data_IF_797290999130
#
_entry.id   IF_797290999130
#
_cell.length_a   1.000
_cell.length_b   1.000
_cell.length_c   1.000
_cell.angle_alpha   90.00
_cell.angle_beta   90.00
_cell.angle_gamma   90.00
#
_symmetry.space_group_name_H-M   'P 1'
#
loop_
_entity.id
_entity.type
_entity.pdbx_description
1 polymer ?
#
# COMPACT_ATOMS: atom_id res chain seq x y z
N UNK A 1 4.89 -20.18 11.68
CA UNK A 1 3.63 -21.40 10.68
C UNK A 1 4.75 -21.24 9.81
N UNK A 2 4.70 -22.70 8.61
CA UNK A 2 5.01 -22.91 7.54
C UNK A 2 3.95 -22.52 6.40
N UNK A 3 4.23 -22.11 5.34
CA UNK A 3 3.33 -21.75 4.10
C UNK A 3 2.93 -23.20 3.42
N UNK A 4 3.82 -24.23 3.96
CA UNK A 4 3.21 -25.54 3.02
C UNK A 4 1.52 -26.00 3.63
N UNK A 5 1.58 -25.52 5.19
CA UNK A 5 0.24 -25.87 5.68
C UNK A 5 -0.85 -24.81 5.69
N UNK A 6 -0.69 -23.86 4.77
CA UNK A 6 -2.06 -23.02 4.51
C UNK A 6 -2.24 -23.89 3.59
N UNK A 7 -4.12 -23.82 3.41
CA UNK A 7 -5.21 -23.96 2.53
C UNK A 7 -5.58 -23.19 1.41
N UNK A 8 -6.01 -23.50 0.65
CA UNK A 8 -5.98 -22.49 -0.39
C UNK A 8 -6.81 -20.82 -0.18
N UNK A 9 -8.10 -21.19 1.06
CA UNK A 9 -8.67 -20.18 1.58
C UNK A 9 -7.27 -19.52 1.98
N UNK A 10 -6.50 -19.45 3.13
CA UNK A 10 -5.44 -18.95 4.01
C UNK A 10 -4.65 -18.18 2.99
N UNK A 11 -4.14 -18.89 1.91
CA UNK A 11 -3.34 -18.32 0.99
C UNK A 11 -3.59 -17.52 -0.10
N UNK A 12 -5.04 -17.56 -0.50
CA UNK A 12 -6.13 -16.65 -0.84
C UNK A 12 -6.06 -14.78 -0.01
N UNK A 13 -6.87 -15.45 1.28
CA UNK A 13 -6.49 -14.18 1.92
C UNK A 13 -5.65 -13.20 2.93
N UNK A 14 -4.22 -14.30 2.86
CA UNK A 14 -3.19 -13.17 3.37
C UNK A 14 -3.09 -12.53 2.19
N UNK A 15 -3.08 -12.44 0.67
CA UNK A 15 -3.05 -11.52 -0.16
C UNK A 15 -3.95 -10.50 -0.49
N UNK A 16 -4.82 -10.49 0.57
CA UNK A 16 -5.89 -9.40 0.63
C UNK A 16 -5.96 -8.70 1.77
N UNK A 17 -5.64 -7.07 1.58
CA UNK A 17 -5.47 -5.59 2.75
C UNK A 17 -6.66 -5.12 2.52
N UNK A 18 -7.85 -5.05 3.65
CA UNK A 18 -9.08 -4.37 3.16
C UNK A 18 -9.31 -3.44 4.09
N UNK A 19 -10.50 -2.94 3.65
CA UNK A 19 -11.06 -1.74 5.11
C UNK A 19 -12.79 -2.20 5.63
N UNK A 20 -12.58 -1.83 6.32
CA UNK A 20 -13.80 -2.33 6.74
C UNK A 20 -14.84 -0.93 7.98
N UNK A 21 -15.97 -1.09 8.44
CA UNK A 21 -16.29 -0.02 8.97
C UNK A 21 -16.62 -0.22 10.58
N UNK A 22 -16.89 1.04 11.32
CA UNK A 22 -16.72 0.95 12.66
C UNK A 22 -15.63 1.67 13.50
N UNK A 23 -15.72 1.56 14.60
CA UNK A 23 -14.76 1.87 15.77
C UNK A 23 -14.30 1.11 16.75
N UNK A 24 -14.93 -0.33 16.61
CA UNK A 24 -14.86 -1.09 17.44
C UNK A 24 -14.65 -2.96 16.59
N UNK A 25 -14.32 -3.53 17.65
CA UNK A 25 -14.28 -5.01 16.95
C UNK A 25 -15.67 -5.60 16.56
N UNK A 26 -16.21 -5.75 15.76
CA UNK A 26 -17.92 -6.12 15.30
C UNK A 26 -17.34 -7.79 14.48
N UNK A 27 -19.12 -7.82 14.14
CA UNK A 27 -19.23 -9.53 13.26
C UNK A 27 -18.42 -8.77 12.04
N UNK A 28 -18.29 -8.07 11.03
CA UNK A 28 -17.36 -8.13 10.03
C UNK A 28 -16.13 -8.08 10.29
N UNK A 29 -15.86 -7.44 11.20
CA UNK A 29 -14.10 -7.71 11.40
C UNK A 29 -13.84 -9.49 11.92
N UNK A 30 -15.35 -10.08 12.57
CA UNK A 30 -14.94 -11.36 13.13
C UNK A 30 -15.13 -12.26 11.42
N UNK A 31 -16.12 -12.07 10.52
CA UNK A 31 -16.05 -12.55 9.30
C UNK A 31 -14.91 -12.43 8.18
N UNK A 32 -14.08 -10.88 8.35
CA UNK A 32 -12.65 -10.98 7.58
C UNK A 32 -11.45 -11.43 7.85
N UNK A 33 -11.46 -11.60 9.23
CA UNK A 33 -10.22 -12.20 9.65
C UNK A 33 -10.54 -13.46 10.16
N UNK A 34 -11.42 -14.07 10.41
CA UNK A 34 -11.73 -15.36 10.28
C UNK A 34 -12.18 -16.35 9.89
N UNK A 35 -13.47 -15.89 8.71
CA UNK A 35 -13.52 -16.39 7.48
C UNK A 35 -12.90 -16.29 6.11
N UNK A 36 -12.73 -14.84 5.87
CA UNK A 36 -11.83 -14.80 4.48
C UNK A 36 -10.38 -14.49 4.85
N UNK A 37 -9.78 -14.83 6.21
CA UNK A 37 -8.50 -15.18 6.74
C UNK A 37 -7.48 -14.01 5.84
N UNK A 38 -8.30 -12.50 6.24
CA UNK A 38 -7.38 -11.50 5.40
C UNK A 38 -5.95 -11.36 5.94
N UNK A 39 -4.85 -10.77 5.00
CA UNK A 39 -3.16 -10.63 5.82
C UNK A 39 -3.42 -8.95 6.25
N UNK A 40 -4.17 -8.36 5.58
CA UNK A 40 -4.45 -6.90 6.23
C UNK A 40 -5.50 -5.93 6.46
N UNK A 41 -5.26 -5.13 7.32
CA UNK A 41 -6.57 -4.63 7.36
C UNK A 41 -6.09 -2.47 7.04
N UNK A 42 -6.77 -1.95 6.26
CA UNK A 42 -6.58 -0.63 5.74
C UNK A 42 -7.55 -0.21 7.20
N UNK A 43 -7.04 1.30 7.78
CA UNK A 43 -7.80 2.48 8.46
C UNK A 43 -8.20 3.47 8.18
N UNK A 44 -9.34 3.87 7.71
CA UNK A 44 -9.55 5.38 7.22
C UNK A 44 -10.30 6.45 8.43
N UNK A 45 -10.42 7.21 8.34
CA UNK A 45 -10.44 8.53 9.91
C UNK A 45 -11.89 8.09 10.11
N UNK A 46 -12.91 7.82 9.80
CA UNK A 46 -14.24 7.24 10.34
C UNK A 46 -13.96 5.69 11.24
N UNK A 47 -12.37 5.06 11.37
CA UNK A 47 -12.11 4.21 11.92
C UNK A 47 -11.89 4.84 13.51
N UNK A 48 -11.58 5.96 13.60
CA UNK A 48 -10.69 6.40 14.52
C UNK A 48 -11.25 7.74 15.21
N UNK A 49 -11.77 7.22 16.39
CA UNK A 49 -12.24 8.39 16.97
C UNK A 49 -10.79 8.98 18.35
N UNK A 50 -10.35 8.42 19.21
CA UNK A 50 -9.42 8.68 19.99
C UNK A 50 -7.98 7.81 20.40
N UNK A 51 -6.75 8.13 20.87
CA UNK A 51 -5.54 6.67 20.84
C UNK A 51 -6.21 5.67 21.43
N UNK A 52 -6.88 5.80 21.91
CA UNK A 52 -7.18 4.04 23.33
C UNK A 52 -7.96 3.99 22.58
N UNK A 53 -9.19 4.41 22.01
CA UNK A 53 -10.52 3.70 21.76
C UNK A 53 -9.10 3.05 20.34
N UNK A 54 -8.50 3.43 19.46
CA UNK A 54 -7.96 2.63 18.59
C UNK A 54 -6.61 1.56 18.68
N UNK A 55 -5.76 1.74 19.90
CA UNK A 55 -5.14 1.30 20.35
C UNK A 55 -5.95 -0.24 20.58
N UNK A 56 -7.22 -0.27 21.32
CA UNK A 56 -8.07 -1.28 21.81
C UNK A 56 -8.49 -2.38 20.56
N UNK A 57 -8.94 -1.51 19.37
CA UNK A 57 -9.61 -2.14 18.00
C UNK A 57 -8.17 -2.64 17.34
N UNK A 58 -7.29 -2.17 17.38
CA UNK A 58 -6.19 -2.83 16.72
C UNK A 58 -6.09 -4.14 17.54
N UNK A 59 -5.73 -3.84 19.16
CA UNK A 59 -4.82 -4.85 19.54
C UNK A 59 -6.48 -6.41 19.85
N UNK A 60 -7.83 -5.84 19.52
CA UNK A 60 -8.48 -6.57 19.57
C UNK A 60 -8.55 -7.70 18.66
N UNK A 61 -8.24 -6.86 16.77
CA UNK A 61 -7.92 -7.42 15.65
C UNK A 61 -7.02 -8.50 15.77
N UNK A 62 -5.98 -8.08 16.37
CA UNK A 62 -4.34 -9.04 16.68
C UNK A 62 -5.01 -9.81 17.16
N UNK A 63 -5.46 -10.04 18.70
CA UNK A 63 -5.96 -11.04 19.35
C UNK A 63 -6.96 -12.08 18.69
N UNK A 64 -8.06 -11.49 17.73
CA UNK A 64 -8.67 -12.44 17.22
C UNK A 64 -8.36 -12.89 16.25
N UNK A 65 -7.14 -12.55 14.95
CA UNK A 65 -6.29 -13.15 14.48
C UNK A 65 -5.61 -14.68 14.57
N UNK A 66 -5.25 -14.04 16.36
CA UNK A 66 -4.21 -15.31 16.61
C UNK A 66 -4.73 -16.19 17.30
N UNK A 67 -5.92 -15.81 17.62
CA UNK A 67 -7.11 -17.39 17.85
C UNK A 67 -7.74 -17.90 17.08
N UNK A 68 -7.37 -17.58 15.65
CA UNK A 68 -7.61 -17.90 14.42
C UNK A 68 -6.90 -19.07 13.80
N UNK A 69 -6.09 -19.07 14.61
CA UNK A 69 -4.22 -19.50 14.19
C UNK A 69 -3.77 -18.62 12.66
N UNK A 70 -4.08 -17.49 13.06
CA UNK A 70 -3.15 -16.45 11.96
C UNK A 70 -2.34 -15.92 11.77
N UNK A 71 -1.02 -15.39 10.95
CA UNK A 71 -0.03 -14.70 11.31
C UNK A 71 -0.68 -13.56 11.33
N UNK A 72 -0.11 -12.66 12.29
CA UNK A 72 -0.31 -11.30 12.77
C UNK A 72 -0.62 -10.71 11.57
N UNK A 73 -1.85 -9.81 11.62
CA UNK A 73 -2.46 -8.97 10.69
C UNK A 73 -1.43 -7.92 10.47
N UNK A 74 -1.38 -7.14 9.25
CA UNK A 74 -0.93 -5.80 8.91
C UNK A 74 -2.02 -4.94 9.25
N UNK A 75 -1.67 -3.93 9.81
CA UNK A 75 -2.70 -2.99 9.96
C UNK A 75 -1.98 -1.61 9.64
N UNK A 76 -2.85 -0.74 9.21
CA UNK A 76 -2.14 -0.09 7.97
C UNK A 76 -2.80 1.22 7.43
N UNK A 77 -2.59 2.35 7.69
CA UNK A 77 -3.17 3.77 7.35
C UNK A 77 -2.13 4.58 5.98
N UNK A 78 -2.96 5.75 5.89
CA UNK A 78 -2.67 6.92 5.14
C UNK A 78 -2.14 7.88 5.89
N UNK A 79 -0.87 8.13 6.31
CA UNK A 79 -0.41 9.24 7.12
C UNK A 79 0.56 9.83 6.78
N UNK A 80 0.31 10.30 5.44
CA UNK A 80 1.61 11.35 4.75
C UNK A 80 2.04 12.67 5.35
N UNK A 81 0.81 13.33 6.08
CA UNK A 81 0.85 14.21 6.38
C UNK A 81 0.19 15.37 5.34
N UNK A 82 0.00 16.80 5.33
CA UNK A 82 -0.83 17.61 5.31
C UNK A 82 -2.18 16.93 4.84
N UNK A 83 -2.89 17.29 3.70
CA UNK A 83 -3.93 16.80 3.19
C UNK A 83 -4.37 15.51 3.46
N UNK A 84 -3.81 14.17 3.34
CA UNK A 84 -3.60 13.13 3.67
C UNK A 84 -3.21 12.41 5.30
N UNK A 85 -3.82 12.56 5.92
CA UNK A 85 -3.41 12.43 7.15
C UNK A 85 -4.89 11.75 7.36
N UNK A 86 -4.70 10.65 8.64
CA UNK A 86 -5.88 9.91 9.08
C UNK A 86 -6.02 10.21 10.37
N UNK A 87 -4.59 10.25 11.34
CA UNK A 87 -4.37 10.79 12.70
C UNK A 87 -4.85 12.50 12.69
N UNK A 88 -5.22 12.68 13.60
CA UNK A 88 -5.65 14.44 13.12
C UNK A 88 -5.75 14.63 14.59
N UNK A 89 -5.92 16.36 14.75
CA UNK A 89 -5.73 17.12 15.79
C UNK A 89 -7.81 16.83 16.63
N UNK A 90 -7.91 16.63 17.87
CA UNK A 90 -6.80 17.20 18.66
C UNK A 90 -5.99 16.05 19.48
N UNK A 91 -6.03 15.12 19.00
CA UNK A 91 -5.64 13.95 19.81
C UNK A 91 -4.07 13.06 19.19
N UNK A 92 -4.25 13.74 17.95
CA UNK A 92 -2.42 13.56 17.14
C UNK A 92 -2.04 14.53 16.74
N UNK A 93 -0.56 14.56 16.53
CA UNK A 93 -0.09 15.78 15.69
C UNK A 93 -0.59 16.08 14.42
N UNK A 94 -0.45 17.07 14.06
CA UNK A 94 -1.02 17.74 12.94
C UNK A 94 0.22 17.93 11.96
N UNK A 95 0.69 18.06 10.77
CA UNK A 95 1.83 18.22 9.93
C UNK A 95 0.97 19.06 8.93
N UNK A 96 2.23 20.09 8.25
CA UNK A 96 1.54 20.29 6.98
C UNK A 96 1.29 20.04 5.61
N UNK A 97 2.30 18.64 5.55
CA UNK A 97 2.52 18.00 4.37
C UNK A 97 3.97 18.29 3.73
N UNK A 98 4.12 17.65 3.16
CA UNK A 98 5.72 17.04 2.19
C UNK A 98 5.69 18.35 1.51
N UNK A 99 5.15 19.28 1.07
CA UNK A 99 5.94 20.25 0.44
C UNK A 99 6.34 21.27 1.37
N UNK A 100 5.50 21.32 2.50
CA UNK A 100 6.67 22.24 3.78
C UNK A 100 7.59 21.90 4.24
N UNK A 101 8.20 20.61 3.97
CA UNK A 101 9.60 19.49 4.55
C UNK A 101 10.46 20.55 4.24
N UNK A 102 11.69 20.93 4.26
CA UNK A 102 12.80 21.66 3.64
C UNK A 102 14.13 20.80 3.71
N UNK A 103 13.92 19.93 4.30
CA UNK A 103 15.44 19.21 4.28
C UNK A 103 15.14 17.34 5.11
N UNK A 104 16.25 16.55 5.12
CA UNK A 104 15.60 15.67 5.23
C UNK A 104 15.24 15.29 7.26
N UNK A 105 15.91 16.05 7.65
CA UNK A 105 15.80 16.50 9.34
C UNK A 105 14.22 16.56 9.85
N UNK A 106 13.50 17.68 8.65
CA UNK A 106 11.82 17.69 8.92
C UNK A 106 11.07 16.18 8.16
N UNK A 107 11.63 15.72 7.72
CA UNK A 107 11.35 14.39 7.36
C UNK A 107 11.48 12.99 8.25
N UNK A 108 12.23 13.26 8.79
CA UNK A 108 12.98 12.39 9.87
C UNK A 108 12.18 12.72 11.21
N UNK A 109 12.42 14.06 11.49
CA UNK A 109 11.29 14.76 12.35
C UNK A 109 9.51 14.22 12.39
N UNK A 110 9.04 14.35 11.43
CA UNK A 110 7.82 13.90 10.52
C UNK A 110 7.89 12.40 11.49
N UNK A 111 8.69 11.54 10.11
CA UNK A 111 8.48 10.60 10.17
C UNK A 111 8.71 9.19 12.18
N UNK A 112 9.78 10.15 13.11
CA UNK A 112 10.25 9.76 14.41
C UNK A 112 8.51 10.34 14.89
N UNK A 113 7.59 11.27 15.02
CA UNK A 113 6.71 11.33 15.60
C UNK A 113 5.40 10.69 15.23
N UNK A 114 5.50 10.54 14.01
CA UNK A 114 3.92 9.41 12.90
C UNK A 114 4.48 7.88 13.09
N UNK A 115 5.61 7.25 13.19
CA UNK A 115 6.06 5.89 13.64
C UNK A 115 5.59 5.86 15.42
N UNK A 116 5.93 6.73 15.94
CA UNK A 116 5.47 6.82 17.70
C UNK A 116 3.89 6.40 17.94
N UNK A 117 3.27 7.79 16.97
CA UNK A 117 1.78 7.47 17.17
C UNK A 117 1.19 6.38 16.91
N UNK A 118 1.79 5.97 15.71
CA UNK A 118 0.94 5.03 15.00
C UNK A 118 1.58 3.49 15.82
N UNK A 119 2.83 3.50 16.14
CA UNK A 119 2.87 2.19 17.06
C UNK A 119 2.35 2.19 18.30
N UNK A 120 2.27 3.17 19.17
CA UNK A 120 1.17 3.36 19.78
C UNK A 120 -0.14 2.79 19.95
N UNK A 121 -0.76 3.53 18.91
CA UNK A 121 -1.94 3.01 18.32
C UNK A 121 -2.04 1.68 18.06
N UNK A 122 -0.95 0.66 17.89
CA UNK A 122 -0.87 -0.46 17.41
C UNK A 122 -0.93 -1.00 15.54
N UNK A 123 -0.79 0.57 14.98
CA UNK A 123 -0.62 0.10 13.84
C UNK A 123 0.57 0.29 12.97
N UNK A 124 0.74 -0.91 12.27
CA UNK A 124 2.57 -1.41 12.37
C UNK A 124 3.05 -1.13 10.39
N UNK A 125 1.76 -0.53 9.81
CA UNK A 125 2.34 0.08 8.20
C UNK A 125 1.86 0.96 8.37
N UNK A 126 2.36 2.33 6.95
CA UNK A 126 2.18 3.45 6.64
C UNK A 126 2.51 3.99 5.21
N UNK A 127 1.20 4.00 4.68
CA UNK A 127 1.30 4.52 3.51
C UNK A 127 2.11 5.40 3.03
N UNK A 128 2.92 5.80 3.04
CA UNK A 128 4.21 6.63 2.85
C UNK A 128 5.85 6.24 2.99
N UNK A 129 6.70 6.95 2.16
CA UNK A 129 6.44 7.72 1.51
C UNK A 129 5.66 8.09 0.26
N UNK A 130 5.21 9.34 -0.44
CA UNK A 130 4.91 9.63 -1.48
C UNK A 130 6.15 10.05 -2.22
N UNK A 131 6.63 9.08 -3.28
CA UNK A 131 8.26 9.21 -3.93
C UNK A 131 7.56 10.01 -5.51
N UNK A 132 6.59 10.54 -6.07
CA UNK A 132 6.09 10.93 -7.17
C UNK A 132 7.06 12.22 -7.48
N UNK A 133 7.26 12.79 -8.30
CA UNK A 133 7.87 13.60 -8.89
C UNK A 133 6.96 14.35 -9.39
N UNK A 134 6.73 16.10 -9.27
CA UNK A 134 5.61 17.12 -9.51
C UNK A 134 6.38 18.66 -9.68
N UNK A 135 6.17 18.79 -11.13
CA UNK A 135 6.60 20.04 -11.14
C UNK A 135 6.00 21.27 -10.46
N UNK A 136 7.00 22.03 -9.52
CA UNK A 136 6.20 22.79 -9.00
C UNK A 136 4.49 24.04 -9.44
N UNK A 137 5.10 24.22 -10.82
CA UNK A 137 4.06 24.75 -11.90
C UNK A 137 2.65 23.64 -12.07
N UNK A 138 2.62 22.73 -11.75
CA UNK A 138 1.83 21.66 -12.21
C UNK A 138 0.52 21.78 -11.19
N UNK A 139 -0.70 22.45 -11.43
CA UNK A 139 -1.88 22.47 -10.84
C UNK A 139 -2.27 20.95 -10.46
N UNK A 140 -2.50 20.13 -9.75
CA UNK A 140 -3.35 18.86 -9.48
C UNK A 140 -3.39 18.27 -8.57
N UNK A 141 -4.20 17.51 -8.08
CA UNK A 141 -3.95 16.35 -6.42
C UNK A 141 -2.70 16.51 -6.05
N UNK A 142 -1.60 16.04 -6.52
CA UNK A 142 -0.39 15.53 -6.40
C UNK A 142 0.60 17.36 -5.68
N UNK A 143 0.08 18.08 -6.25
CA UNK A 143 0.53 19.38 -5.64
C UNK A 143 0.62 19.37 -4.22
N UNK A 144 -0.24 19.19 -3.47
CA UNK A 144 0.13 19.46 -1.82
C UNK A 144 0.39 17.95 -1.55
N UNK A 145 1.17 16.63 -1.88
CA UNK A 145 1.41 15.34 -1.82
C UNK A 145 2.98 15.11 -1.81
N UNK A 146 3.63 16.10 -3.09
CA UNK A 146 5.01 15.73 -2.92
C UNK A 146 5.83 16.61 -2.62
N UNK A 147 6.99 16.40 -1.94
CA UNK A 147 8.22 16.51 -2.13
C UNK A 147 8.66 17.89 -2.50
N UNK A 148 8.32 17.95 -4.16
CA UNK A 148 8.67 18.60 -5.31
C UNK A 148 9.12 17.94 -6.71
N UNK A 149 9.40 19.23 -7.40
CA UNK A 149 10.06 18.64 -8.54
C UNK A 149 11.32 17.90 -9.11
N UNK A 150 12.20 17.99 -8.19
CA UNK A 150 13.31 17.50 -8.05
C UNK A 150 13.76 15.87 -7.92
N UNK A 151 13.91 15.16 -8.91
CA UNK A 151 13.89 13.29 -8.60
C UNK A 151 14.71 13.13 -7.17
N UNK A 152 16.09 13.98 -7.42
CA UNK A 152 17.55 13.80 -6.11
C UNK A 152 16.49 14.38 -4.85
N UNK A 153 15.76 15.29 -4.59
CA UNK A 153 15.41 15.54 -3.74
C UNK A 153 14.19 14.70 -3.17
N UNK A 154 13.09 14.36 -3.88
CA UNK A 154 12.30 13.34 -3.60
C UNK A 154 12.94 12.04 -2.88
N UNK A 155 13.78 11.62 -3.59
CA UNK A 155 14.90 10.14 -3.11
C UNK A 155 15.46 10.54 -2.15
N UNK A 156 16.16 12.08 -1.65
CA UNK A 156 16.57 12.19 0.00
C UNK A 156 15.65 12.37 1.04
N UNK A 157 14.42 13.39 0.66
CA UNK A 157 13.65 13.10 1.46
C UNK A 157 12.46 11.76 1.67
N UNK A 158 12.28 11.06 1.22
CA UNK A 158 11.40 10.21 0.59
C UNK A 158 12.08 8.75 1.48
N UNK A 159 14.02 8.88 1.06
CA UNK A 159 14.87 7.63 1.92
C UNK A 159 14.74 8.10 3.95
N UNK A 160 14.78 9.27 3.66
CA UNK A 160 15.35 9.36 5.17
C UNK A 160 13.66 9.52 5.90
N UNK A 161 12.54 9.46 5.13
CA UNK A 161 11.27 8.94 5.96
C UNK A 161 11.22 7.56 6.03
N UNK A 162 11.75 6.21 5.04
CA UNK A 162 11.58 5.54 4.89
C UNK A 162 12.70 4.55 5.88
N UNK A 163 13.71 5.24 6.23
CA UNK A 163 14.84 4.66 7.14
C UNK A 163 14.37 4.84 8.34
N UNK A 164 13.28 6.05 8.55
CA UNK A 164 13.22 6.47 10.23
C UNK A 164 12.05 5.96 10.89
N UNK A 165 10.97 5.58 9.83
CA UNK A 165 10.10 4.48 9.92
C UNK A 165 10.22 3.16 10.27
N UNK A 166 11.05 2.59 9.43
CA UNK A 166 11.60 1.30 9.50
C UNK A 166 12.69 0.66 10.59
N UNK A 167 13.16 1.56 10.95
CA UNK A 167 14.38 1.63 12.11
C UNK A 167 13.24 1.42 13.34
N UNK A 168 11.80 2.48 13.68
CA UNK A 168 11.08 2.14 14.28
C UNK A 168 10.00 0.73 14.28
N UNK A 169 10.22 0.23 13.60
CA UNK A 169 9.49 -1.10 13.34
C UNK A 169 7.95 -0.73 12.70
N UNK A 170 8.09 0.45 11.90
CA UNK A 170 6.69 0.88 11.14
C UNK A 170 6.83 0.54 9.71
N UNK A 171 6.16 -0.51 8.88
CA UNK A 171 6.69 -0.83 7.63
C UNK A 171 6.44 0.43 6.59
N UNK A 172 7.24 0.73 6.12
CA UNK A 172 6.81 2.37 4.77
C UNK A 172 6.54 1.32 3.19
N UNK A 173 5.77 2.40 2.97
CA UNK A 173 5.33 1.99 1.48
C UNK A 173 5.54 2.93 0.78
N UNK A 174 6.47 3.12 -0.34
CA UNK A 174 6.66 3.71 -1.70
C UNK A 174 5.72 3.73 -2.32
N UNK A 175 4.84 5.34 -2.77
CA UNK A 175 3.98 5.62 -3.53
C UNK A 175 3.96 6.42 -4.55
N UNK A 176 3.29 6.66 -5.32
CA UNK A 176 2.92 6.19 -6.31
C UNK A 176 3.07 5.03 -7.68
N UNK A 177 4.17 4.18 -7.84
CA UNK A 177 4.94 2.98 -8.73
C UNK A 177 3.91 3.34 -10.20
N UNK A 178 4.88 3.85 -11.26
CA UNK A 178 6.25 4.22 -11.37
C UNK A 178 6.30 5.71 -11.23
N UNK A 179 5.21 6.88 -11.14
CA UNK A 179 5.28 8.28 -10.59
C UNK A 179 4.13 8.59 -11.26
N UNK A 180 3.20 9.05 -10.38
CA UNK A 180 2.14 10.20 -10.92
C UNK A 180 1.72 11.36 -10.97
N UNK A 181 3.36 11.98 -10.12
CA UNK A 181 3.52 13.64 -10.19
C UNK A 181 3.38 14.51 -11.35
N UNK A 182 3.66 13.72 -12.67
CA UNK A 182 3.04 14.67 -13.81
C UNK A 182 1.59 14.19 -14.83
N UNK A 183 0.68 13.45 -13.57
CA UNK A 183 -0.47 13.83 -14.68
C UNK A 183 -1.70 14.71 -13.63
N UNK A 184 -2.33 15.16 -14.69
CA UNK A 184 -3.35 16.38 -14.34
C UNK A 184 -5.02 15.74 -14.06
N UNK A 185 -4.92 14.25 -13.87
CA UNK A 185 -6.46 13.87 -14.05
C UNK A 185 -6.62 13.16 -12.80
N UNK A 186 -7.20 13.10 -11.68
CA UNK A 186 -7.55 12.20 -10.90
C UNK A 186 -8.18 10.87 -11.11
N UNK A 187 -7.47 9.52 -10.24
CA UNK A 187 -7.40 8.41 -10.76
C UNK A 187 -8.73 8.00 -9.61
N UNK A 188 -9.56 8.70 -9.09
CA UNK A 188 -10.97 8.46 -7.93
C UNK A 188 -11.73 8.69 -8.79
N UNK A 189 -11.33 9.38 -9.98
CA UNK A 189 -13.30 9.84 -10.70
C UNK A 189 -12.82 8.98 -12.24
N UNK A 190 -11.87 8.35 -12.67
CA UNK A 190 -11.58 7.77 -13.93
C UNK A 190 -9.93 7.00 -13.93
N UNK A 191 -9.45 6.90 -14.91
CA UNK A 191 -8.19 6.33 -15.63
C UNK A 191 -7.31 7.12 -16.57
N UNK A 192 -6.51 7.67 -14.97
CA UNK A 192 -5.81 8.39 -16.22
C UNK A 192 -4.72 7.70 -17.25
N UNK A 193 -4.94 8.40 -18.16
CA UNK A 193 -3.94 8.04 -19.06
C UNK A 193 -2.13 9.12 -19.05
N UNK A 194 -1.16 8.30 -19.37
CA UNK A 194 0.14 9.16 -19.00
C UNK A 194 1.01 8.59 -20.56
N UNK A 195 1.75 9.55 -21.32
CA UNK A 195 1.72 9.29 -22.67
C UNK A 195 3.12 9.07 -22.82
N UNK A 196 4.05 9.92 -22.01
CA UNK A 196 5.43 8.91 -21.90
C UNK A 196 5.80 8.07 -21.77
N UNK A 197 7.05 7.63 -22.24
CA UNK A 197 7.87 6.43 -22.54
C UNK A 197 8.85 6.60 -21.45
N UNK A 198 8.95 4.75 -20.84
CA UNK A 198 10.12 4.91 -20.44
C UNK A 198 11.42 5.55 -20.29
N UNK A 199 11.71 5.77 -21.33
CA UNK A 199 12.99 6.66 -21.59
C UNK A 199 12.82 8.18 -20.85
N UNK A 200 11.67 8.49 -21.32
CA UNK A 200 10.83 9.96 -20.50
C UNK A 200 10.80 9.81 -19.17
N UNK A 201 10.75 8.95 -19.05
CA UNK A 201 10.24 8.43 -17.42
C UNK A 201 11.55 7.82 -16.33
N UNK A 202 12.65 7.41 -17.07
CA UNK A 202 14.03 6.79 -16.35
C UNK A 202 14.90 7.94 -15.30
N UNK A 203 14.71 9.22 -16.01
CA UNK A 203 15.14 10.44 -15.41
C UNK A 203 14.88 11.39 -14.24
N UNK A 204 13.41 10.42 -14.35
CA UNK A 204 12.79 11.86 -13.77
C UNK A 204 11.82 11.30 -12.60
N UNK A 205 11.13 10.12 -12.51
CA UNK A 205 9.80 9.11 -12.46
C UNK A 205 10.66 8.31 -11.33
N UNK A 206 11.29 7.85 -11.89
CA UNK A 206 12.19 6.25 -11.19
C UNK A 206 12.97 6.56 -10.51
N UNK A 207 14.09 7.63 -10.36
CA UNK A 207 15.38 7.88 -9.30
C UNK A 207 14.56 7.48 -7.96
N UNK A 208 13.46 8.12 -7.20
CA UNK A 208 13.19 7.82 -6.04
C UNK A 208 12.68 6.57 -5.56
N UNK A 209 12.21 5.99 -6.69
CA UNK A 209 11.78 4.50 -6.29
C UNK A 209 13.05 3.44 -6.30
N UNK A 210 13.90 3.84 -7.55
CA UNK A 210 15.46 3.37 -7.14
C UNK A 210 16.02 3.36 -5.95
N UNK A 211 16.47 4.35 -5.34
CA UNK A 211 16.35 4.93 -3.89
C UNK A 211 15.33 4.21 -2.53
N UNK A 212 14.77 4.32 -3.11
CA UNK A 212 13.41 3.65 -2.15
C UNK A 212 13.60 1.86 -2.03
N UNK A 213 14.29 1.44 -3.40
CA UNK A 213 14.70 0.22 -3.46
C UNK A 213 16.12 -0.36 -2.34
N UNK A 214 16.97 0.82 -3.27
CA UNK A 214 18.21 0.69 -2.48
C UNK A 214 18.06 0.41 -0.90
N UNK A 215 17.19 1.83 -0.08
CA UNK A 215 17.28 1.37 0.70
C UNK A 215 16.02 0.59 1.51
N UNK A 216 15.67 -0.63 0.46
CA UNK A 216 15.21 -1.81 1.39
C UNK A 216 13.60 -1.29 1.94
N UNK A 217 12.55 -0.34 1.17
CA UNK A 217 11.40 -0.17 1.38
C UNK A 217 10.24 -1.46 1.49
N UNK A 218 9.89 -1.30 2.66
CA UNK A 218 9.05 -2.70 3.09
C UNK A 218 8.04 -3.11 2.05
N UNK A 219 7.03 -2.19 1.47
CA UNK A 219 6.24 -1.94 0.35
C UNK A 219 6.24 -0.95 -0.42
N UNK A 220 5.99 -1.41 -1.89
CA UNK A 220 5.55 -0.56 -3.04
C UNK A 220 4.29 -0.55 -3.79
N UNK A 221 3.34 0.53 -3.50
CA UNK A 221 1.98 0.45 -3.90
C UNK A 221 2.42 1.10 -5.45
N UNK A 222 1.46 0.31 -6.45
CA UNK A 222 1.20 0.47 -8.34
C UNK A 222 0.10 1.53 -8.46
N UNK A 223 0.32 2.45 -8.83
CA UNK A 223 -1.24 3.24 -9.43
C UNK A 223 -1.78 2.90 -10.39
N UNK A 224 -3.19 3.20 -10.11
CA UNK A 224 -3.99 2.75 -11.12
C UNK A 224 -3.96 3.78 -12.20
N UNK A 225 -2.85 4.22 -13.24
CA UNK A 225 -2.19 4.98 -14.05
C UNK A 225 -2.22 3.82 -15.15
N UNK A 226 -2.64 4.06 -16.50
CA UNK A 226 -2.43 3.55 -17.83
C UNK A 226 -1.31 4.45 -18.34
N UNK A 227 -0.11 3.65 -18.44
CA UNK A 227 1.07 4.27 -19.36
C UNK A 227 0.78 3.25 -20.85
N UNK A 228 0.52 4.46 -22.08
CA UNK A 228 -0.46 4.06 -23.12
C UNK A 228 1.03 3.77 -23.90
N UNK A 229 2.51 3.75 -23.45
CA UNK A 229 3.66 3.57 -24.24
C UNK A 229 4.31 2.67 -23.53
N UNK A 230 4.10 2.30 -22.25
CA UNK A 230 4.95 0.91 -21.39
C UNK A 230 4.10 -0.34 -21.26
N UNK A 231 2.70 0.04 -21.33
CA UNK A 231 1.40 -1.21 -21.08
C UNK A 231 0.00 -0.56 -21.95
N UNK A 232 -0.32 -0.42 -23.23
CA UNK A 232 -1.82 -0.20 -23.83
C UNK A 232 -2.80 -0.40 -23.07
N UNK A 233 -2.78 -1.87 -22.11
CA UNK A 233 -4.10 -2.82 -21.85
C UNK A 233 -3.93 -2.27 -20.20
N UNK A 234 -3.24 -2.28 -19.56
CA UNK A 234 -3.36 -2.71 -17.91
C UNK A 234 -2.65 -0.90 -17.33
N UNK A 235 -3.09 -0.57 -16.37
CA UNK A 235 -2.73 -0.10 -15.78
C UNK A 235 -1.76 -0.13 -14.83
N UNK A 236 -1.16 0.37 -14.22
CA UNK A 236 0.40 -0.25 -13.68
C UNK A 236 -0.22 -1.24 -12.62
N UNK A 237 -1.00 -0.70 -11.87
CA UNK A 237 -1.36 -1.88 -10.74
C UNK A 237 -2.35 -3.46 -11.52
N UNK A 238 -2.26 -3.43 -12.45
CA UNK A 238 -2.58 -4.86 -13.38
C UNK A 238 -1.65 -4.97 -14.07
N UNK A 239 -1.03 -4.51 -14.56
CA UNK A 239 0.25 -4.74 -15.65
C UNK A 239 1.27 -5.51 -15.16
N UNK A 240 1.55 -6.81 -15.68
CA UNK A 240 2.63 -7.19 -15.43
C UNK A 240 4.05 -6.92 -16.13
N UNK A 241 3.95 -5.88 -17.47
CA UNK A 241 5.11 -4.92 -17.98
C UNK A 241 5.12 -4.08 -16.97
N UNK A 242 4.84 -3.67 -15.86
CA UNK A 242 5.20 -2.63 -15.29
C UNK A 242 5.66 -3.30 -14.09
N UNK A 243 4.64 -4.10 -13.45
CA UNK A 243 4.99 -4.84 -12.01
C UNK A 243 5.79 -5.87 -11.81
N UNK A 244 5.39 -6.87 -12.76
CA UNK A 244 6.66 -7.59 -13.06
C UNK A 244 8.12 -7.57 -13.32
N UNK A 245 8.09 -7.10 -14.91
CA UNK A 245 8.90 -6.77 -15.88
C UNK A 245 9.79 -5.68 -15.52
N UNK A 246 9.30 -4.61 -15.20
CA UNK A 246 10.21 -3.55 -15.06
C UNK A 246 10.28 -3.52 -13.43
N UNK A 247 9.19 -3.23 -12.57
CA UNK A 247 9.50 -3.01 -10.88
C UNK A 247 10.84 -4.13 -10.23
N UNK A 248 9.67 -5.36 -10.67
CA UNK A 248 10.74 -6.63 -9.82
C UNK A 248 12.01 -7.20 -10.52
N UNK A 249 11.89 -6.91 -11.77
CA UNK A 249 12.85 -7.87 -13.02
C UNK A 249 14.15 -6.73 -13.15
N UNK A 250 13.55 -5.81 -13.94
CA UNK A 250 14.33 -5.00 -14.28
C UNK A 250 15.32 -3.55 -13.32
N UNK A 251 14.59 -3.42 -12.42
CA UNK A 251 14.95 -2.79 -11.16
C UNK A 251 14.96 -3.37 -9.83
N UNK A 252 15.06 -4.92 -9.71
CA UNK A 252 15.50 -5.84 -8.66
C UNK A 252 14.51 -5.75 -7.29
N UNK A 253 13.61 -5.37 -7.21
CA UNK A 253 12.33 -5.09 -6.05
C UNK A 253 12.23 -6.63 -5.86
N UNK A 254 12.28 -7.10 -4.58
CA UNK A 254 12.15 -8.28 -3.78
C UNK A 254 11.22 -7.81 -2.68
N UNK A 255 10.78 -6.75 -2.35
CA UNK A 255 9.80 -6.45 -1.02
C UNK A 255 8.40 -7.36 -1.96
N UNK A 256 7.50 -6.72 -1.04
CA UNK A 256 5.75 -6.69 -0.82
C UNK A 256 5.03 -5.82 -1.95
N UNK A 257 4.83 -5.83 -3.22
CA UNK A 257 4.29 -5.05 -3.64
C UNK A 257 2.32 -4.91 -3.95
N UNK A 258 1.66 -3.83 -3.64
CA UNK A 258 0.38 -3.84 -3.84
C UNK A 258 -0.13 -2.79 -4.70
N UNK A 259 -1.22 -3.08 -5.10
CA UNK A 259 -2.57 -2.20 -5.61
C UNK A 259 -2.81 -0.88 -4.87
N UNK A 260 -3.13 0.20 -5.47
CA UNK A 260 -3.68 0.90 -4.38
C UNK A 260 -5.30 0.42 -4.56
N UNK A 261 -6.20 1.06 -4.03
CA UNK A 261 -7.66 0.78 -4.22
C UNK A 261 -8.17 0.56 -5.02
N UNK A 262 -8.54 -0.97 -5.03
CA UNK A 262 -9.62 -1.57 -6.25
C UNK A 262 -10.78 -0.84 -6.29
N UNK A 263 -11.19 -0.16 -4.96
CA UNK A 263 -12.74 0.46 -5.30
C UNK A 263 -12.85 2.02 -5.80
N UNK A 264 -11.41 1.94 -6.24
CA UNK A 264 -11.44 3.51 -6.63
C UNK A 264 -11.75 3.52 -8.24
N UNK A 265 -12.22 4.83 -9.10
CA UNK A 265 -13.42 4.77 -10.21
C UNK A 265 -12.82 4.27 -11.49
N UNK A 266 -11.23 4.44 -11.91
CA UNK A 266 -10.26 4.10 -12.49
C UNK A 266 -10.01 2.49 -12.92
N UNK A 267 -10.34 1.97 -11.58
CA UNK A 267 -10.83 0.17 -11.94
C UNK A 267 -12.15 -0.14 -12.27
N UNK A 268 -12.82 0.25 -10.73
CA UNK A 268 -14.59 -0.26 -11.09
C UNK A 268 -15.48 0.19 -12.00
N UNK A 269 -14.54 1.06 -13.03
CA UNK A 269 -15.88 1.68 -14.35
C UNK A 269 -15.17 0.91 -15.33
N UNK A 270 -14.56 0.28 -15.21
CA UNK A 270 -13.56 -0.45 -16.37
C UNK A 270 -13.53 -2.10 -16.32
N UNK A 271 -13.50 -2.59 -15.22
CA UNK A 271 -12.59 -3.82 -14.51
C UNK A 271 -13.67 -4.44 -14.11
N UNK A 272 -14.24 -5.92 -14.08
CA UNK A 272 -14.77 -6.72 -13.21
C UNK A 272 -13.69 -7.34 -12.42
N UNK A 273 -14.27 -7.61 -10.60
CA UNK A 273 -13.38 -7.77 -9.89
C UNK A 273 -12.40 -8.66 -10.25
N UNK A 274 -13.12 -9.73 -10.67
CA UNK A 274 -12.08 -11.30 -11.11
C UNK A 274 -11.24 -11.19 -12.38
N UNK A 275 -11.45 -10.35 -13.52
CA UNK A 275 -10.46 -9.64 -14.29
C UNK A 275 -9.22 -8.77 -13.43
N UNK A 276 -9.73 -8.21 -12.43
CA UNK A 276 -8.57 -7.55 -12.06
C UNK A 276 -7.81 -8.18 -10.76
N UNK A 277 -8.47 -9.00 -10.18
CA UNK A 277 -7.57 -9.79 -9.11
C UNK A 277 -6.81 -10.94 -10.20
N UNK A 278 -6.88 -11.63 -11.66
CA UNK A 278 -6.55 -12.21 -12.38
C UNK A 278 -5.21 -11.44 -12.69
N UNK A 279 -5.59 -10.33 -13.19
CA UNK A 279 -4.34 -9.07 -13.54
C UNK A 279 -3.15 -9.34 -12.49
N UNK A 280 -3.80 -8.91 -10.61
CA UNK A 280 -3.14 -9.33 -9.56
C UNK A 280 -2.11 -9.97 -9.99
N UNK A 281 -2.50 -11.27 -9.89
CA UNK A 281 -2.23 -12.37 -9.86
C UNK A 281 -0.81 -12.77 -11.17
N UNK A 282 -1.07 -12.44 -12.79
CA UNK A 282 -0.12 -12.46 -13.41
C UNK A 282 0.51 -11.18 -13.53
N UNK A 283 0.70 -10.70 -12.85
CA UNK A 283 1.14 -9.06 -12.80
C UNK A 283 2.30 -9.41 -11.05
N UNK A 284 2.22 -10.86 -10.52
CA UNK A 284 2.83 -10.83 -9.05
C UNK A 284 2.86 -9.63 -8.33
N UNK A 285 2.06 -9.20 -8.02
CA UNK A 285 1.38 -8.29 -7.08
C UNK A 285 1.07 -9.05 -6.09
N UNK A 286 1.90 -8.81 -4.75
CA UNK A 286 1.32 -9.20 -3.81
C UNK A 286 0.07 -8.96 -2.80
N UNK A 287 -0.64 -7.88 -2.67
CA UNK A 287 -1.67 -7.39 -1.85
C UNK A 287 -2.27 -6.81 -2.88
N UNK A 288 -3.39 -7.51 -2.95
CA UNK A 288 -4.93 -6.80 -3.43
C UNK A 288 -5.50 -5.80 -2.45
N UNK A 289 -5.43 -4.73 -2.62
CA UNK A 289 -6.56 -3.37 -1.65
C UNK A 289 -7.66 -3.53 -2.24
N UNK A 290 -8.83 -3.64 -0.92
CA UNK A 290 -10.14 -3.05 -1.74
C UNK A 290 -10.44 -2.42 -0.18
N UNK A 291 -10.42 -1.10 -0.24
CA UNK A 291 -10.68 -0.18 1.08
C UNK A 291 -12.03 0.14 1.66
N UNK A 292 -13.16 -0.15 0.90
CA UNK A 292 -14.20 -0.02 1.11
C UNK A 292 -15.23 -1.21 1.64
N UNK A 293 -15.48 -1.01 2.50
CA UNK A 293 -17.01 -2.19 2.71
C UNK A 293 -17.93 -2.10 1.87
N UNK A 294 -18.43 -3.66 1.42
CA UNK A 294 -19.23 -4.30 0.16
C UNK A 294 -18.49 -5.62 -0.30
N UNK A 295 -19.57 -5.71 -1.20
CA UNK A 295 -19.39 -7.31 -1.84
C UNK A 295 -18.54 -7.49 -2.81
N UNK A 296 -17.29 -6.42 -3.07
CA UNK A 296 -16.34 -6.66 -3.50
C UNK A 296 -15.28 -7.63 -2.90
N UNK A 297 -15.25 -7.42 -1.41
CA UNK A 297 -14.15 -7.93 -0.72
C UNK A 297 -14.70 -9.19 -0.89
N UNK A 298 -15.84 -9.32 -1.16
CA UNK A 298 -16.30 -11.27 -0.96
C UNK A 298 -15.95 -11.82 -2.27
N UNK A 299 -16.33 -10.91 -3.23
CA UNK A 299 -16.13 -11.26 -4.92
C UNK A 299 -14.71 -11.76 -4.84
N UNK A 300 -13.97 -10.69 -4.70
CA UNK A 300 -12.57 -10.17 -4.79
C UNK A 300 -11.42 -12.10 -4.11
N UNK A 301 -12.27 -11.97 -3.00
CA UNK A 301 -11.69 -13.38 -1.73
C UNK A 301 -12.10 -14.07 -2.60
N UNK A 302 -13.05 -14.23 -3.37
CA UNK A 302 -13.69 -15.48 -4.28
C UNK A 302 -12.67 -15.83 -5.79
N UNK A 303 -12.61 -14.82 -6.24
CA UNK A 303 -11.36 -14.75 -7.44
C UNK A 303 -10.30 -15.35 -6.91
N UNK A 304 -9.76 -14.73 -5.83
CA UNK A 304 -8.07 -14.90 -5.24
C UNK A 304 -7.96 -16.25 -5.10
N UNK A 305 -9.15 -17.28 -4.35
CA UNK A 305 -8.97 -18.46 -3.90
C UNK A 305 -8.73 -19.36 -5.17
N UNK A 306 -9.69 -18.74 -6.31
CA UNK A 306 -9.76 -19.33 -7.63
C UNK A 306 -8.29 -19.70 -8.10
N UNK A 307 -7.93 -18.30 -8.51
CA UNK A 307 -6.74 -17.68 -8.95
C UNK A 307 -5.47 -18.82 -8.40
N UNK A 308 -5.32 -18.85 -6.76
CA UNK A 308 -4.93 -19.95 -6.04
C UNK A 308 -4.50 -21.21 -6.09
N UNK A 309 -5.62 -21.97 -6.89
CA UNK A 309 -5.66 -23.26 -7.19
C UNK A 309 -5.23 -23.46 -8.61
N UNK A 310 -5.43 -22.35 -9.22
CA UNK A 310 -5.21 -22.62 -11.16
C UNK A 310 -3.69 -22.13 -10.99
N UNK A 311 -2.97 -21.00 -9.64
CA UNK A 311 -1.63 -20.34 -10.35
C UNK A 311 -1.09 -20.65 -8.77
N UNK A 312 -0.68 -22.09 -8.38
CA UNK A 312 -0.29 -22.85 -7.28
C UNK A 312 1.08 -22.01 -6.27
N UNK A 313 2.06 -21.66 -7.28
CA UNK A 313 3.44 -21.29 -7.35
C UNK A 313 3.47 -19.93 -7.01
N UNK A 314 3.22 -19.23 -7.87
CA UNK A 314 2.62 -17.61 -8.07
C UNK A 314 2.30 -16.92 -6.68
N UNK A 315 0.81 -17.83 -6.06
CA UNK A 315 0.61 -17.71 -4.79
C UNK A 315 1.15 -17.93 -3.80
N UNK A 316 2.13 -19.18 -4.01
CA UNK A 316 2.60 -19.26 -2.96
C UNK A 316 4.38 -18.12 -2.85
N UNK A 317 4.80 -17.97 -3.88
CA UNK A 317 6.01 -16.94 -3.39
C UNK A 317 5.63 -15.71 -3.06
N UNK A 318 4.15 -15.01 -3.39
CA UNK A 318 3.69 -13.75 -2.80
C UNK A 318 3.33 -13.40 -1.56
N UNK A 319 2.83 -15.06 -1.13
CA UNK A 319 2.51 -15.20 0.34
C UNK A 319 3.78 -14.95 1.32
N UNK A 320 4.80 -16.17 0.35
CA UNK A 320 6.07 -16.16 1.38
C UNK A 320 6.44 -14.74 1.10
N UNK A 321 6.71 -13.56 0.07
CA UNK A 321 7.16 -12.24 0.60
C UNK A 321 6.37 -11.61 1.84
N UNK A 322 4.58 -11.49 1.83
CA UNK A 322 3.91 -11.57 2.63
C UNK A 322 4.85 -11.84 4.18
N UNK A 323 5.21 -13.19 4.63
CA UNK A 323 5.17 -13.73 5.40
C UNK A 323 6.58 -13.82 5.97
N UNK A 324 7.14 -12.94 5.21
CA UNK A 324 8.85 -13.01 5.44
C UNK A 324 8.53 -10.72 6.09
N UNK A 325 8.42 -10.58 5.18
CA UNK A 325 7.46 -8.89 5.65
C UNK A 325 7.37 -9.15 7.09
N UNK A 326 5.95 -9.83 7.51
CA UNK A 326 5.48 -9.98 8.89
C UNK A 326 6.57 -10.60 10.09
N UNK A 327 7.10 -11.21 9.69
CA UNK A 327 8.68 -12.03 10.49
C UNK A 327 9.71 -10.88 10.69
N UNK A 328 10.11 -10.11 9.37
CA UNK A 328 10.89 -9.01 9.81
C UNK A 328 10.30 -7.67 11.14
N UNK A 329 8.99 -7.53 10.79
CA UNK A 329 8.60 -6.48 11.75
C UNK A 329 7.73 -6.67 12.69
N UNK A 330 7.27 -7.67 12.71
CA UNK A 330 5.71 -8.28 13.84
C UNK A 330 6.12 -9.37 14.72
N UNK A 331 7.58 -9.60 14.36
CA UNK A 331 8.34 -11.23 15.07
C UNK A 331 7.53 -12.66 15.14
N UNK A 332 6.59 -12.50 14.11
CA UNK A 332 5.69 -13.84 13.58
C UNK A 332 6.29 -14.84 13.68
N UNK A 333 6.68 -16.01 15.12
CA UNK A 333 7.08 -17.30 15.04
C UNK A 333 6.43 -17.78 14.36
#
# INVERSE_FOLDING_TARGET
MTIETFSDEKLAGQRLMVGFEGQAFNADLEDLIGRLLVGGLILFAPNIADPDQLQRLCRDCQDYAARCGQPPLIISVDQEGGPVARLKAPHFTVFPGNPAMKDEEDARAFARTTAKELSDAGINMDMAPVMDVAPQDLSGIMADRVFGGHPDHVARMGTALIDTLQARGVMAVAKHFPGIGRTILDSHLDMPIFKDDLAAMEPIDLPPFTAAIDHRVAGIMLSHILYERIDPEWPASLSPVIARDLLRRKMGYQGVTMTDDLDMGAIVRHFDIGTVIHQVVASEIDFALICHKGPRIQEGWEAMRDQTRQNPQQTRASVRRILDLKQTYLGAS
#
